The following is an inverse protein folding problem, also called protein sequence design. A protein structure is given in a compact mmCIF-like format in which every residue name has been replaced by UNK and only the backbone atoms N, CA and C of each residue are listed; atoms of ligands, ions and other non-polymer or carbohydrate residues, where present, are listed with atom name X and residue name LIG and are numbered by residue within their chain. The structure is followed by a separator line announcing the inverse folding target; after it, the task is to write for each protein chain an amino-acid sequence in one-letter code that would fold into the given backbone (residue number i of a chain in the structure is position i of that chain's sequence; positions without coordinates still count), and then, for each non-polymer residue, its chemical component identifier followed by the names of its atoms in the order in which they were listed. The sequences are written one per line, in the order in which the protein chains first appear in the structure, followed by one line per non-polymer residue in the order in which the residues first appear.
data_IF_357654909070
#
_entry.id   IF_357654909070
#
_cell.length_a   1.000
_cell.length_b   1.000
_cell.length_c   1.000
_cell.angle_alpha   90.00
_cell.angle_beta   90.00
_cell.angle_gamma   90.00
#
_symmetry.space_group_name_H-M   'P 1'
#
loop_
_entity.id
_entity.type
_entity.pdbx_description
1 polymer ?
#
# COMPACT_ATOMS: atom_id res chain seq x y z
N UNK A 1 26.91 46.52 7.62
CA UNK A 1 26.69 45.52 8.75
C UNK A 1 25.28 45.37 9.10
N UNK A 2 24.39 44.50 8.64
CA UNK A 2 22.78 44.60 8.74
C UNK A 2 22.78 43.14 9.12
N UNK A 3 22.01 42.89 10.68
CA UNK A 3 21.61 41.60 10.59
C UNK A 3 19.97 41.36 10.17
N UNK A 4 20.46 39.87 9.79
CA UNK A 4 18.97 39.38 9.30
C UNK A 4 18.19 38.45 10.96
N UNK A 5 16.63 39.01 11.01
CA UNK A 5 16.34 38.64 12.39
C UNK A 5 15.46 37.19 11.55
N UNK A 6 15.11 36.27 12.20
CA UNK A 6 14.40 35.06 12.12
C UNK A 6 13.15 35.51 12.30
N UNK A 7 12.32 35.14 11.45
CA UNK A 7 10.58 34.81 12.07
C UNK A 7 10.36 33.59 11.36
N UNK A 8 10.34 32.46 12.50
CA UNK A 8 9.31 31.51 12.24
C UNK A 8 8.00 32.14 12.11
N UNK A 9 6.98 31.43 11.45
CA UNK A 9 5.20 31.71 11.64
C UNK A 9 5.26 30.12 12.52
N UNK A 10 4.55 30.25 13.21
CA UNK A 10 3.16 29.62 13.77
C UNK A 10 2.47 29.02 13.07
N UNK A 11 2.35 27.90 12.38
CA UNK A 11 1.73 27.11 11.99
C UNK A 11 0.79 26.92 13.14
N UNK A 12 -0.74 27.75 13.67
CA UNK A 12 -1.76 27.15 14.34
C UNK A 12 -2.77 26.64 13.03
N UNK A 13 -3.57 25.71 13.35
CA UNK A 13 -4.56 25.33 13.31
C UNK A 13 -5.33 25.23 11.72
N UNK A 14 -5.26 24.37 11.36
CA UNK A 14 -5.62 23.33 10.09
C UNK A 14 -5.71 21.82 10.70
N UNK A 15 -6.73 21.76 11.79
CA UNK A 15 -7.61 20.94 11.73
C UNK A 15 -7.90 19.70 10.72
N UNK A 16 -8.04 19.43 9.53
CA UNK A 16 -8.36 18.42 9.04
C UNK A 16 -9.00 17.15 9.89
N UNK A 17 -10.52 17.44 9.87
CA UNK A 17 -11.52 16.52 10.62
C UNK A 17 -11.46 15.21 9.92
N UNK A 18 -10.41 14.23 9.90
CA UNK A 18 -10.87 13.08 9.46
C UNK A 18 -10.99 11.95 10.74
N UNK A 19 -12.40 12.27 10.20
CA UNK A 19 -13.54 10.91 10.72
C UNK A 19 -13.63 10.02 10.68
N UNK A 20 -12.67 8.67 10.74
CA UNK A 20 -12.68 7.89 10.81
C UNK A 20 -13.70 6.97 11.17
N UNK A 21 -15.08 6.73 10.48
CA UNK A 21 -16.30 6.29 10.85
C UNK A 21 -15.90 4.32 12.23
N UNK A 22 -16.11 4.62 13.22
CA UNK A 22 -15.86 3.32 14.22
C UNK A 22 -16.51 2.34 13.39
N UNK A 23 -17.84 3.05 12.65
CA UNK A 23 -18.78 1.33 12.69
C UNK A 23 -18.06 0.56 11.46
N UNK A 24 -17.05 0.91 10.81
CA UNK A 24 -16.38 0.45 9.70
C UNK A 24 -14.81 -1.18 10.50
N UNK A 25 -14.75 -0.59 11.58
CA UNK A 25 -14.04 -1.25 12.48
C UNK A 25 -14.96 -2.47 13.08
N UNK A 26 -16.31 -2.31 13.70
CA UNK A 26 -16.76 -3.75 14.00
C UNK A 26 -17.08 -4.81 13.55
N UNK A 27 -15.98 -4.68 12.13
CA UNK A 27 -16.85 -6.09 11.19
C UNK A 27 -15.66 -6.76 11.08
N UNK A 28 -14.34 -7.14 12.05
CA UNK A 28 -12.99 -7.71 11.96
C UNK A 28 -13.04 -8.33 13.17
N UNK A 29 -14.05 -9.31 13.21
CA UNK A 29 -13.75 -10.38 14.45
C UNK A 29 -12.14 -10.63 14.88
N UNK A 30 -11.98 -9.88 16.11
CA UNK A 30 -10.30 -10.67 17.14
C UNK A 30 -9.60 -11.60 16.38
N UNK A 31 -8.86 -10.37 15.37
CA UNK A 31 -7.41 -10.92 15.70
C UNK A 31 -6.19 -9.76 16.19
N UNK A 32 -6.52 -8.95 17.60
CA UNK A 32 -5.91 -7.61 17.56
C UNK A 32 -4.57 -7.60 17.03
N UNK A 33 -4.37 -7.38 16.05
CA UNK A 33 -2.96 -7.34 15.31
C UNK A 33 -2.69 -5.57 15.57
N UNK A 34 -2.07 -5.09 17.01
CA UNK A 34 -1.62 -4.06 17.33
C UNK A 34 -0.50 -3.78 16.90
N UNK A 35 -0.54 -3.16 15.38
CA UNK A 35 1.10 -2.64 15.05
C UNK A 35 1.54 -1.24 15.97
N UNK A 36 2.33 -1.24 16.95
CA UNK A 36 2.56 0.22 16.98
C UNK A 36 3.32 0.83 15.80
N UNK A 37 3.67 0.55 14.82
CA UNK A 37 4.39 1.36 13.68
C UNK A 37 2.97 2.07 13.19
N UNK A 38 1.87 2.21 13.30
CA UNK A 38 0.75 2.84 12.03
C UNK A 38 0.61 4.05 12.72
N UNK A 39 1.34 4.51 14.12
CA UNK A 39 1.21 5.59 14.81
C UNK A 39 1.81 6.97 14.38
N UNK A 40 2.65 6.64 13.58
CA UNK A 40 3.33 7.73 13.02
C UNK A 40 3.49 8.07 11.44
N UNK A 41 1.87 7.70 11.06
CA UNK A 41 1.84 7.80 9.49
C UNK A 41 1.28 9.03 9.06
N UNK A 42 1.18 10.71 9.86
CA UNK A 42 0.36 11.70 9.02
C UNK A 42 1.46 12.07 8.67
N UNK A 43 2.61 12.56 9.13
CA UNK A 43 3.96 13.31 8.21
C UNK A 43 4.17 12.65 6.98
N UNK A 44 4.18 11.00 6.84
CA UNK A 44 4.93 10.39 6.25
C UNK A 44 3.83 10.11 4.38
N UNK A 45 2.40 10.88 5.07
CA UNK A 45 1.24 10.92 4.07
C UNK A 45 1.51 12.47 3.05
N UNK A 46 1.51 13.42 3.68
CA UNK A 46 2.27 14.86 3.14
C UNK A 46 2.91 14.57 2.37
N UNK A 47 3.88 13.44 2.62
CA UNK A 47 5.36 13.55 1.60
C UNK A 47 5.15 12.29 0.70
N UNK A 48 4.09 11.33 0.69
CA UNK A 48 3.99 10.59 0.19
C UNK A 48 3.96 10.91 -1.94
N UNK A 49 4.63 9.86 -2.01
CA UNK A 49 5.00 10.00 -3.66
C UNK A 49 4.28 8.76 -4.53
N UNK A 50 3.40 8.19 -4.12
CA UNK A 50 2.17 6.83 -3.82
C UNK A 50 1.62 7.62 -5.38
N UNK A 51 1.65 6.69 -6.68
CA UNK A 51 2.11 5.23 -6.90
C UNK A 51 3.42 5.79 -7.55
N UNK A 52 3.93 6.44 -7.68
CA UNK A 52 5.46 6.56 -8.55
C UNK A 52 6.31 5.87 -7.88
N UNK A 53 6.45 6.06 -6.16
CA UNK A 53 7.66 4.82 -5.53
C UNK A 53 6.13 4.67 -4.06
N UNK A 54 6.86 3.39 -3.44
CA UNK A 54 6.80 3.03 -2.18
C UNK A 54 6.73 3.86 -1.39
N UNK A 55 6.04 4.49 -0.53
CA UNK A 55 6.35 5.32 1.35
C UNK A 55 6.92 4.15 2.26
N UNK A 56 7.04 2.90 1.88
CA UNK A 56 7.38 2.05 2.80
C UNK A 56 8.15 1.12 2.05
N UNK A 57 9.71 0.83 2.67
CA UNK A 57 10.50 -0.54 1.66
C UNK A 57 9.61 -1.47 2.28
N UNK A 58 9.69 -2.47 0.93
CA UNK A 58 9.22 -3.93 1.02
C UNK A 58 9.54 -4.83 2.07
N UNK A 59 10.97 -4.54 2.28
CA UNK A 59 11.29 -5.62 3.67
C UNK A 59 12.19 -7.05 3.41
N UNK A 60 11.82 -7.28 1.97
CA UNK A 60 12.27 -8.05 1.55
C UNK A 60 13.12 -7.97 -0.16
N UNK A 61 13.99 -9.01 -0.77
CA UNK A 61 14.87 -8.74 -1.99
C UNK A 61 13.80 -9.05 -3.12
N UNK A 62 12.90 -10.22 -3.13
CA UNK A 62 12.42 -10.30 -4.20
C UNK A 62 11.00 -9.80 -4.57
N UNK A 63 10.53 -8.78 -3.59
CA UNK A 63 9.44 -7.71 -3.65
C UNK A 63 9.95 -6.52 -4.85
N UNK A 64 9.51 -6.33 -5.89
CA UNK A 64 9.09 -5.52 -7.02
C UNK A 64 8.10 -4.25 -7.26
N UNK A 65 8.23 -2.46 -7.24
CA UNK A 65 7.48 -2.25 -7.08
C UNK A 65 6.98 -1.94 -8.25
N UNK A 66 5.43 -1.77 -8.68
CA UNK A 66 4.46 -2.18 -9.80
C UNK A 66 3.74 -0.30 -9.70
N UNK A 67 3.66 -0.32 -10.59
CA UNK A 67 3.26 1.23 -11.16
C UNK A 67 1.80 0.79 -11.98
N UNK A 68 0.91 1.11 -11.79
CA UNK A 68 0.09 0.58 -13.09
C UNK A 68 -0.38 1.72 -13.98
N UNK A 69 -0.62 0.96 -15.47
CA UNK A 69 -0.34 1.94 -16.68
C UNK A 69 -0.53 3.39 -16.39
N UNK A 70 -2.29 3.71 -15.98
CA UNK A 70 -2.88 4.30 -15.43
C UNK A 70 -2.50 5.38 -14.24
N UNK A 71 -1.53 4.72 -13.47
CA UNK A 71 -0.85 5.64 -12.34
C UNK A 71 -1.65 5.99 -11.44
N UNK A 72 -2.72 4.99 -11.21
CA UNK A 72 -3.89 4.89 -10.13
C UNK A 72 -3.53 4.72 -9.22
N UNK A 73 -2.59 3.58 -9.08
CA UNK A 73 -2.40 2.65 -7.69
C UNK A 73 -1.11 1.97 -8.03
N UNK A 74 -0.24 1.24 -7.15
CA UNK A 74 1.31 1.17 -7.06
C UNK A 74 0.72 -0.28 -6.25
N UNK A 75 1.52 -1.03 -6.14
CA UNK A 75 2.03 -1.79 -5.35
C UNK A 75 2.94 -3.00 -5.41
N UNK A 76 3.54 -3.74 -4.45
CA UNK A 76 4.89 -4.59 -4.58
C UNK A 76 4.39 -6.43 -5.36
N UNK A 77 5.03 -6.63 -6.20
CA UNK A 77 4.89 -8.01 -7.02
C UNK A 77 5.91 -9.16 -6.07
N UNK A 78 5.20 -9.90 -5.90
CA UNK A 78 5.99 -10.93 -4.55
C UNK A 78 5.68 -12.05 -5.36
N UNK A 79 6.76 -12.80 -6.56
CA UNK A 79 6.61 -13.89 -7.28
C UNK A 79 6.92 -15.41 -6.71
N UNK A 80 5.92 -16.22 -6.43
CA UNK A 80 6.71 -17.70 -5.75
C UNK A 80 6.76 -18.45 -7.08
N UNK A 81 5.94 -18.54 -8.13
CA UNK A 81 5.73 -19.11 -8.83
C UNK A 81 7.01 -19.10 -10.33
N UNK A 82 7.21 -20.62 -10.29
CA UNK A 82 8.66 -20.20 -10.96
C UNK A 82 8.62 -21.35 -12.63
N UNK A 83 6.91 -20.33 -13.15
CA UNK A 83 7.36 -20.85 -14.39
C UNK A 83 6.79 -20.11 -15.56
N UNK A 84 6.78 -19.62 -16.49
CA UNK A 84 6.20 -18.52 -17.30
C UNK A 84 4.90 -18.90 -16.97
N UNK A 85 4.44 -17.19 -16.61
CA UNK A 85 3.01 -17.34 -16.75
C UNK A 85 2.74 -16.42 -17.53
N UNK A 86 1.15 -17.18 -18.18
CA UNK A 86 0.30 -17.25 -18.96
C UNK A 86 -0.89 -15.97 -18.61
N UNK A 87 -0.67 -14.96 -19.33
CA UNK A 87 -1.80 -14.34 -18.86
C UNK A 87 -3.49 -14.52 -19.15
N UNK A 88 -3.69 -14.59 -18.22
CA UNK A 88 -5.52 -15.38 -17.95
C UNK A 88 -6.28 -14.09 -17.85
N UNK A 89 -6.80 -13.74 -19.16
CA UNK A 89 -7.96 -12.61 -18.91
C UNK A 89 -9.08 -13.37 -17.76
N UNK A 90 -9.36 -12.48 -16.62
CA UNK A 90 -10.19 -12.92 -14.90
C UNK A 90 -11.84 -12.52 -15.86
N UNK A 91 -12.33 -13.74 -15.46
CA UNK A 91 -13.62 -13.33 -15.60
C UNK A 91 -14.12 -11.45 -14.98
N UNK A 92 -14.94 -11.27 -15.64
CA UNK A 92 -15.39 -9.58 -14.92
C UNK A 92 -15.96 -10.27 -13.10
N UNK A 93 -15.34 -9.07 -12.65
CA UNK A 93 -15.20 -9.44 -10.90
C UNK A 93 -14.58 -10.40 -10.09
N UNK A 94 -13.81 -10.93 -10.95
CA UNK A 94 -12.92 -11.62 -9.85
C UNK A 94 -11.64 -11.07 -9.49
N UNK A 95 -11.59 -11.13 -8.29
CA UNK A 95 -10.03 -10.50 -7.93
C UNK A 95 -8.82 -11.13 -8.21
N UNK A 96 -8.96 -12.76 -8.04
CA UNK A 96 -8.01 -13.42 -7.77
C UNK A 96 -7.72 -13.90 -9.26
N UNK A 97 -6.13 -14.38 -9.65
CA UNK A 97 -6.35 -15.06 -11.15
C UNK A 97 -5.02 -15.11 -12.04
N UNK A 98 -4.64 -15.59 -12.73
CA UNK A 98 -3.40 -15.88 -13.08
C UNK A 98 -2.77 -15.10 -14.08
N UNK A 99 -2.06 -14.25 -13.18
CA UNK A 99 -1.24 -12.84 -13.61
C UNK A 99 -0.05 -12.13 -13.37
N UNK A 100 1.24 -11.89 -14.07
CA UNK A 100 1.70 -11.67 -13.33
C UNK A 100 2.02 -10.20 -12.56
N UNK A 101 1.33 -9.61 -12.82
CA UNK A 101 0.80 -7.85 -12.34
C UNK A 101 -1.08 -7.92 -12.05
N UNK A 102 -1.22 -7.40 -10.99
CA UNK A 102 -2.68 -7.27 -10.98
C UNK A 102 -3.42 -5.88 -11.91
N UNK A 103 -4.41 -6.50 -12.58
CA UNK A 103 -5.39 -5.54 -13.16
C UNK A 103 -6.59 -4.85 -13.06
N UNK A 104 -6.71 -4.62 -11.86
CA UNK A 104 -7.69 -3.63 -11.02
C UNK A 104 -7.14 -3.07 -9.52
N UNK A 105 -7.60 -1.49 -9.66
CA UNK A 105 -7.12 -1.52 -8.34
C UNK A 105 -7.11 -2.10 -7.04
N UNK A 106 -6.12 -2.29 -6.45
CA UNK A 106 -7.06 -2.60 -4.68
C UNK A 106 -7.66 -1.89 -3.86
N UNK A 107 -8.03 -0.91 -4.27
CA UNK A 107 -8.93 0.58 -3.09
C UNK A 107 -8.22 0.32 -1.89
N UNK A 108 -6.85 0.40 -1.52
CA UNK A 108 -6.40 0.02 -0.43
C UNK A 108 -6.28 1.57 -0.10
N UNK A 109 -7.06 1.97 1.36
CA UNK A 109 -6.28 3.40 1.98
C UNK A 109 -5.22 4.19 1.58
N UNK A 110 -5.05 5.49 1.37
CA UNK A 110 -3.99 6.01 1.32
C UNK A 110 -2.82 5.41 2.08
N UNK A 111 -3.09 5.65 3.85
CA UNK A 111 -2.29 4.93 4.58
C UNK A 111 -1.34 3.59 4.76
N UNK A 112 -2.29 2.41 3.78
CA UNK A 112 -1.67 1.54 3.41
C UNK A 112 -1.55 0.83 1.94
N UNK A 113 -1.35 1.69 0.95
CA UNK A 113 -1.55 1.69 -0.02
C UNK A 113 -0.20 1.07 -0.48
N UNK A 114 0.73 2.07 0.17
CA UNK A 114 2.07 1.81 -0.18
C UNK A 114 2.60 0.25 0.57
N UNK A 115 2.01 -0.23 1.49
CA UNK A 115 2.27 -1.61 2.15
C UNK A 115 1.21 -2.77 1.11
N UNK A 116 0.51 -2.49 0.38
CA UNK A 116 -0.44 -3.57 -0.25
C UNK A 116 0.71 -4.27 -1.41
N UNK A 117 0.90 -5.45 -1.76
CA UNK A 117 1.57 -6.63 -2.68
C UNK A 117 0.06 -7.50 -3.22
N UNK A 118 0.55 -7.42 -4.85
CA UNK A 118 0.14 -8.47 -5.39
C UNK A 118 0.38 -9.82 -5.76
N UNK A 119 0.21 -10.33 -4.54
CA UNK A 119 0.98 -11.97 -4.42
C UNK A 119 0.33 -13.34 -5.57
N UNK A 120 2.20 -14.05 -6.07
CA UNK A 120 1.56 -14.77 -6.87
C UNK A 120 1.91 -16.02 -6.24
N UNK A 121 1.34 -16.71 -5.88
CA UNK A 121 1.62 -18.21 -5.25
C UNK A 121 1.90 -19.47 -6.18
N UNK A 122 2.45 -20.19 -6.09
CA UNK A 122 3.35 -21.41 -6.28
C UNK A 122 2.40 -21.96 -7.27
N UNK A 123 1.04 -21.70 -7.61
CA UNK A 123 -0.03 -22.37 -8.63
C UNK A 123 0.25 -21.21 -9.97
N UNK A 124 0.18 -20.13 -9.52
CA UNK A 124 0.66 -18.35 -10.35
C UNK A 124 -0.60 -17.66 -10.55
N UNK A 125 -1.29 -17.79 -9.06
CA UNK A 125 -2.88 -17.28 -9.14
C UNK A 125 -1.95 -16.00 -8.27
N UNK A 126 -2.51 -14.78 -8.79
CA UNK A 126 -2.43 -13.82 -8.33
C UNK A 126 -3.21 -13.20 -7.01
N UNK A 127 -3.04 -12.48 -6.38
CA UNK A 127 -3.94 -11.71 -5.33
C UNK A 127 -3.48 -10.69 -4.67
N UNK A 128 -3.97 -9.95 -3.69
CA UNK A 128 -3.89 -8.61 -3.02
C UNK A 128 -3.68 -8.98 -1.93
N UNK A 129 -2.77 -8.52 -1.14
CA UNK A 129 -2.44 -9.12 0.05
C UNK A 129 -1.24 -7.87 1.21
N UNK A 130 -1.20 -8.00 2.04
CA UNK A 130 -0.79 -6.74 2.90
C UNK A 130 0.83 -7.54 3.48
N UNK A 131 2.02 -6.39 2.90
CA UNK A 131 2.74 -6.30 3.21
C UNK A 131 4.02 -5.62 3.96
N UNK A 132 4.16 -6.47 4.92
CA UNK A 132 4.77 -5.43 6.37
C UNK A 132 6.32 -6.22 6.63
N UNK A 133 6.95 -5.56 6.93
CA UNK A 133 8.85 -5.55 6.88
C UNK A 133 8.75 -7.04 6.22
N UNK A 134 8.56 -7.62 5.17
CA UNK A 134 9.25 -8.37 4.45
C UNK A 134 8.15 -9.69 4.79
N UNK A 135 6.88 -9.86 5.51
CA UNK A 135 6.03 -10.62 5.84
C UNK A 135 4.80 -10.50 4.84
N UNK A 136 4.08 -11.38 4.43
CA UNK A 136 3.02 -11.24 4.21
C UNK A 136 1.86 -11.92 5.23
N UNK A 137 1.08 -10.68 4.98
CA UNK A 137 -0.38 -11.24 5.77
C UNK A 137 -1.39 -11.67 4.80
N UNK A 138 -2.23 -12.26 5.12
CA UNK A 138 -3.73 -12.67 4.91
C UNK A 138 -4.82 -11.94 5.42
#
# INVERSE_FOLDING_TARGET
MTVYSSRYLPISSLELDIKINQKELDGLEEEEISYPEIQGQIETLEKSCYPFKPDFPAGRTDANWYVSPCQEYGCWIVNDYKKPIVLVSPNPGEKVYKSAVPLHNHNASIGLASRIAWYIDENGIGRYVTLLNGHILN
#
